data_IF_525182433745
#
_entry.id   IF_525182433745
#
_cell.length_a   1.000
_cell.length_b   1.000
_cell.length_c   1.000
_cell.angle_alpha   90.00
_cell.angle_beta   90.00
_cell.angle_gamma   90.00
#
_symmetry.space_group_name_H-M   'P 1'
#
loop_
_entity.id
_entity.type
_entity.pdbx_description
1 polymer ?
#
# COMPACT_ATOMS: atom_id res chain seq x y z
N UNK A 1 -8.10 -17.37 -15.61
CA UNK A 1 -8.58 -16.48 -14.61
C UNK A 1 -7.68 -17.09 -13.21
N UNK A 2 -6.62 -16.61 -12.50
CA UNK A 2 -5.87 -17.52 -11.96
C UNK A 2 -6.65 -16.98 -10.30
N UNK A 3 -7.32 -17.59 -9.50
CA UNK A 3 -7.75 -18.14 -8.21
C UNK A 3 -6.75 -17.27 -7.27
N UNK A 4 -6.82 -16.58 -6.58
CA UNK A 4 -5.68 -15.68 -5.70
C UNK A 4 -6.61 -15.77 -4.39
N UNK A 5 -5.71 -16.50 -3.08
CA UNK A 5 -6.14 -16.09 -1.96
C UNK A 5 -5.97 -14.54 -0.79
N UNK A 6 -6.68 -14.13 -0.72
CA UNK A 6 -6.67 -12.86 -0.57
C UNK A 6 -6.50 -12.86 1.17
N UNK A 7 -7.20 -13.96 1.77
CA UNK A 7 -6.92 -13.77 3.64
C UNK A 7 -8.15 -12.80 3.74
N UNK A 8 -7.60 -12.07 5.21
CA UNK A 8 -8.40 -10.83 5.78
C UNK A 8 -7.76 -9.86 4.98
N UNK A 9 -6.91 -9.93 4.39
CA UNK A 9 -6.02 -8.92 3.31
C UNK A 9 -7.28 -7.59 2.81
N UNK A 10 -7.79 -8.88 1.95
CA UNK A 10 -8.92 -8.37 0.83
C UNK A 10 -10.53 -7.46 1.26
N UNK A 11 -10.57 -7.98 2.68
CA UNK A 11 -11.66 -7.26 3.21
C UNK A 11 -11.20 -5.81 4.04
N UNK A 12 -9.72 -5.87 4.93
CA UNK A 12 -9.51 -4.72 4.98
C UNK A 12 -9.26 -3.75 3.98
N UNK A 13 -8.39 -3.90 2.36
CA UNK A 13 -8.52 -3.25 1.48
C UNK A 13 -9.52 -2.85 1.31
N UNK A 14 -10.71 -3.50 0.95
CA UNK A 14 -12.23 -2.71 0.34
C UNK A 14 -12.78 -2.01 1.66
N UNK A 15 -12.76 -2.34 2.91
CA UNK A 15 -12.82 -1.11 3.32
C UNK A 15 -11.86 0.21 3.96
N UNK A 16 -10.68 0.31 3.57
CA UNK A 16 -9.95 1.33 3.40
C UNK A 16 -10.42 2.02 1.45
N UNK A 17 -10.70 1.22 1.15
CA UNK A 17 -11.13 1.94 -0.65
C UNK A 17 -12.57 2.78 -0.51
N UNK A 18 -13.08 1.98 0.42
CA UNK A 18 -14.48 2.46 0.83
C UNK A 18 -14.82 3.86 1.61
N UNK A 19 -13.65 3.98 2.53
CA UNK A 19 -13.82 5.09 3.28
C UNK A 19 -13.03 6.21 2.35
N UNK A 20 -12.63 6.17 1.15
CA UNK A 20 -12.11 6.84 0.23
C UNK A 20 -10.57 7.53 0.91
N UNK A 21 -9.92 6.77 1.77
CA UNK A 21 -8.58 6.92 2.39
C UNK A 21 -7.19 7.36 1.48
N UNK A 22 -7.58 6.13 0.36
CA UNK A 22 -6.52 6.30 -0.84
C UNK A 22 -6.32 7.59 -1.34
N UNK A 23 -7.90 8.22 -1.75
CA UNK A 23 -8.18 9.67 -2.41
C UNK A 23 -7.94 10.78 -1.37
N UNK A 24 -8.56 10.65 -0.37
CA UNK A 24 -8.58 11.80 0.48
C UNK A 24 -6.31 12.25 0.69
N UNK A 25 -5.73 11.24 0.89
CA UNK A 25 -4.23 11.32 0.99
C UNK A 25 -4.00 11.79 -0.26
N UNK A 26 -4.02 10.91 -1.44
CA UNK A 26 -3.41 11.92 -2.75
C UNK A 26 -4.50 13.26 -2.92
N UNK A 27 -5.01 13.62 -2.67
CA UNK A 27 -5.97 14.98 -2.57
C UNK A 27 -4.75 16.20 -1.77
N UNK A 28 -4.47 15.71 -0.70
CA UNK A 28 -3.49 16.20 0.40
C UNK A 28 -2.03 16.71 -0.16
N UNK A 29 -1.62 15.58 -0.33
CA UNK A 29 -0.55 15.52 -0.52
C UNK A 29 -0.01 16.05 -2.00
N UNK A 30 -1.11 15.74 -2.94
CA UNK A 30 -1.12 15.80 -4.12
C UNK A 30 0.12 14.64 -4.57
N UNK A 31 0.23 14.46 -6.29
CA UNK A 31 0.60 13.56 -6.99
C UNK A 31 1.59 13.89 -8.10
N UNK A 32 2.88 13.69 -8.05
CA UNK A 32 3.86 13.81 -9.20
C UNK A 32 3.82 12.38 -10.29
N UNK A 33 3.77 13.02 -11.46
CA UNK A 33 3.50 11.99 -12.50
C UNK A 33 5.15 11.39 -12.73
N UNK A 34 6.21 11.62 -11.82
CA UNK A 34 7.21 10.69 -11.67
C UNK A 34 6.73 9.54 -10.45
N UNK A 35 6.04 9.83 -9.82
CA UNK A 35 5.98 8.35 -8.78
C UNK A 35 5.46 7.74 -9.24
N UNK A 36 5.77 6.25 -9.38
CA UNK A 36 5.38 5.04 -9.45
C UNK A 36 4.12 4.97 -8.53
N UNK A 37 4.04 4.83 -7.57
CA UNK A 37 3.36 4.46 -6.47
C UNK A 37 3.00 5.98 -5.73
N UNK A 38 1.47 6.31 -5.56
CA UNK A 38 0.74 7.46 -5.17
C UNK A 38 1.14 7.56 -3.67
N UNK A 39 0.76 8.50 -2.92
CA UNK A 39 1.11 8.44 -2.01
C UNK A 39 -0.25 7.73 -0.35
N UNK A 40 -1.44 7.76 -1.40
CA UNK A 40 -2.42 7.02 -0.72
C UNK A 40 -2.58 5.41 -1.10
N UNK A 41 -2.02 5.09 -1.87
CA UNK A 41 -1.43 3.69 -2.47
C UNK A 41 -0.48 3.33 -1.46
N UNK A 42 0.60 4.05 -0.75
CA UNK A 42 1.44 3.74 0.26
C UNK A 42 0.55 3.63 1.39
N UNK A 43 0.01 4.78 1.88
CA UNK A 43 -0.68 4.36 3.11
C UNK A 43 -1.61 3.57 3.16
N UNK A 44 -2.48 3.39 2.14
CA UNK A 44 -3.05 1.63 2.39
C UNK A 44 -1.99 0.87 2.85
N UNK A 45 -0.81 0.25 1.97
CA UNK A 45 -0.06 -0.16 1.98
C UNK A 45 0.43 -0.28 3.46
N UNK A 46 0.72 0.38 3.63
CA UNK A 46 1.07 0.50 5.56
C UNK A 46 0.02 0.09 6.64
N UNK A 47 -0.96 -0.07 6.25
CA UNK A 47 -2.62 0.09 6.81
C UNK A 47 -2.89 -1.05 6.69
N UNK A 48 -2.65 -1.79 5.59
CA UNK A 48 -2.46 -3.49 5.16
C UNK A 48 -1.27 -4.24 6.03
N UNK A 49 -0.13 -3.46 6.15
CA UNK A 49 1.06 -4.10 6.75
C UNK A 49 0.94 -3.80 8.46
N UNK A 50 0.57 -2.85 8.75
CA UNK A 50 -0.19 -2.71 10.29
C UNK A 50 -0.54 -3.58 11.27
N UNK A 51 -1.72 -4.56 10.40
CA UNK A 51 -2.14 -5.20 11.36
C UNK A 51 -1.64 -6.59 10.74
N UNK A 52 -0.55 -7.07 10.71
CA UNK A 52 0.50 -8.28 10.52
C UNK A 52 2.16 -7.92 10.86
N UNK A 53 2.50 -6.83 10.43
CA UNK A 53 3.86 -6.36 10.57
C UNK A 53 4.34 -5.24 11.72
N UNK A 54 3.52 -5.01 12.67
CA UNK A 54 3.52 -4.11 14.24
C UNK A 54 5.43 -4.41 14.28
N UNK A 55 6.08 -2.64 14.53
CA UNK A 55 7.58 -2.89 15.09
C UNK A 55 8.37 -3.06 14.16
N UNK A 56 8.32 -3.94 13.24
CA UNK A 56 9.61 -4.08 11.72
C UNK A 56 9.87 -2.80 11.32
N UNK A 57 11.38 -2.54 10.92
CA UNK A 57 12.36 -1.67 9.95
C UNK A 57 11.40 -1.79 8.21
N UNK A 58 11.18 -0.32 8.84
CA UNK A 58 10.79 -0.22 6.94
C UNK A 58 10.93 -0.74 5.22
N UNK A 59 12.76 -0.52 5.22
CA UNK A 59 12.76 -1.61 4.37
C UNK A 59 11.93 -3.41 4.33
N UNK A 60 11.70 -3.58 5.37
CA UNK A 60 10.77 -5.31 5.53
C UNK A 60 9.68 -4.97 4.73
N UNK A 61 9.02 -3.77 5.10
CA UNK A 61 7.71 -3.51 4.73
C UNK A 61 7.41 -4.81 3.20
N UNK A 62 8.08 -3.94 2.19
CA UNK A 62 7.72 -4.71 0.72
C UNK A 62 7.47 -6.09 0.63
N UNK A 63 8.51 -6.79 2.04
CA UNK A 63 8.68 -8.40 1.91
C UNK A 63 7.28 -9.14 2.49
N UNK A 64 6.61 -7.99 3.31
CA UNK A 64 5.20 -8.38 3.64
C UNK A 64 4.11 -8.67 2.70
N UNK A 65 4.60 -8.02 1.20
CA UNK A 65 3.76 -8.17 0.35
C UNK A 65 4.16 -9.24 -1.04
N UNK A 66 5.36 -9.79 -0.45
CA UNK A 66 6.01 -10.89 -0.70
C UNK A 66 4.84 -12.09 -1.10
N UNK A 67 4.35 -12.91 -2.28
CA UNK A 67 3.20 -13.66 -2.66
C UNK A 67 2.22 -13.57 -2.42
N UNK A 68 2.04 -12.14 -1.98
CA UNK A 68 0.45 -11.52 -1.77
C UNK A 68 0.13 -11.37 -3.31
N UNK A 69 -1.06 -11.19 -3.52
CA UNK A 69 -1.71 -10.58 -4.36
C UNK A 69 -1.63 -8.88 -4.56
N UNK A 70 -1.07 -8.39 -4.24
CA UNK A 70 -1.03 -7.22 -4.48
C UNK A 70 -1.75 -6.03 -5.50
N UNK A 71 -2.13 -6.95 -6.81
CA UNK A 71 -2.66 -6.47 -7.80
C UNK A 71 -4.28 -6.04 -7.25
N UNK A 72 -4.59 -6.74 -6.58
CA UNK A 72 -5.97 -7.11 -6.01
C UNK A 72 -6.14 -5.91 -4.69
N UNK A 73 -4.88 -5.77 -3.71
CA UNK A 73 -4.95 -5.16 -3.11
C UNK A 73 -4.43 -3.98 -3.07
N UNK A 74 -3.87 -3.62 -3.41
CA UNK A 74 -3.48 -2.44 -3.80
C UNK A 74 -3.27 -1.58 -5.07
N UNK A 75 -4.10 -2.14 -6.26
CA UNK A 75 -4.00 -1.74 -7.73
C UNK A 75 -3.31 -2.53 -8.84
N UNK A 76 -3.84 -2.45 -9.62
CA UNK A 76 -3.49 -2.83 -10.78
C UNK A 76 -1.95 -2.20 -11.45
N UNK A 77 -1.01 -3.31 -11.48
CA UNK A 77 0.29 -2.83 -11.81
C UNK A 77 1.16 -2.47 -10.60
N UNK A 78 0.89 -2.56 -9.47
CA UNK A 78 1.38 -2.18 -8.38
C UNK A 78 2.01 -3.60 -8.14
N UNK A 79 3.29 -3.63 -7.77
CA UNK A 79 4.67 -4.79 -7.16
C UNK A 79 4.66 -4.51 -5.60
N UNK A 80 4.54 -5.38 -5.33
CA UNK A 80 5.91 -5.57 -3.77
C UNK A 80 6.75 -4.77 -3.47
N UNK A 81 7.81 -4.70 -4.80
CA UNK A 81 9.21 -4.16 -4.67
C UNK A 81 9.68 -2.50 -4.96
N UNK A 82 7.67 -2.21 -5.33
CA UNK A 82 7.58 -0.90 -5.44
C UNK A 82 7.30 -0.07 -3.95
N UNK A 83 6.88 -1.05 -2.96
CA UNK A 83 6.38 -1.03 -1.64
C UNK A 83 7.67 -0.52 -1.19
N UNK A 84 8.74 0.22 -1.05
CA UNK A 84 10.08 -0.15 -0.32
C UNK A 84 9.94 1.54 0.42
N UNK A 85 11.37 1.52 1.36
CA UNK A 85 11.43 2.31 2.44
C UNK A 85 11.75 3.41 1.84
N UNK A 86 12.60 3.87 0.73
CA UNK A 86 12.65 4.92 0.08
C UNK A 86 11.31 5.62 -0.24
N UNK A 87 10.38 4.87 -0.86
CA UNK A 87 8.77 5.67 -0.95
C UNK A 87 8.23 5.78 0.01
N UNK A 88 8.39 4.72 0.97
CA UNK A 88 7.40 4.77 2.39
C UNK A 88 7.61 5.96 3.40
N UNK A 89 9.45 6.29 3.42
CA UNK A 89 10.16 7.31 4.21
C UNK A 89 9.81 8.65 3.45
N UNK A 90 9.25 8.70 2.19
CA UNK A 90 8.86 10.32 1.38
C UNK A 90 7.58 10.58 1.58
N UNK A 91 6.70 9.22 1.75
CA UNK A 91 5.39 9.29 2.13
C UNK A 91 5.11 10.07 3.82
N UNK A 92 5.95 9.45 4.52
CA UNK A 92 6.01 9.64 5.93
C UNK A 92 6.35 11.00 6.12
N UNK A 93 7.04 11.54 5.52
CA UNK A 93 7.67 13.26 5.71
C UNK A 93 6.88 13.80 5.00
N UNK A 94 5.87 13.52 4.20
CA UNK A 94 5.13 14.35 3.52
C UNK A 94 3.59 14.30 4.58
N UNK A 95 3.56 13.29 5.55
CA UNK A 95 2.43 13.66 6.39
C UNK A 95 2.82 14.39 7.79
#
# INVERSE_FOLDING_TARGET
MKVSNLDHLGIVAGMIDEMGIVEEINMRIGRSSREKVSAGVIVKAMLLNGLGFVSAPLYMFGKFFEGKPTKHLLGEGITAEQINDDRIGNVLDDL
#
